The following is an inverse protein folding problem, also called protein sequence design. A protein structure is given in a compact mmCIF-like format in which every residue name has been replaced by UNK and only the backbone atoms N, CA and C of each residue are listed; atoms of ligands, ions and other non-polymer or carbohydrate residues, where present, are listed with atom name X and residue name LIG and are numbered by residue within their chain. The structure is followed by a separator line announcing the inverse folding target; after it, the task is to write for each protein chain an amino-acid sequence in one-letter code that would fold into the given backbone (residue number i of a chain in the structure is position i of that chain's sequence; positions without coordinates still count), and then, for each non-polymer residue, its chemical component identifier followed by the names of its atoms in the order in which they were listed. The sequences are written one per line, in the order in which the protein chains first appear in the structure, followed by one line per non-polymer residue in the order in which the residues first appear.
data_IF_014654814351
#
_entry.id   IF_014654814351
#
_cell.length_a   1.000
_cell.length_b   1.000
_cell.length_c   1.000
_cell.angle_alpha   90.00
_cell.angle_beta   90.00
_cell.angle_gamma   90.00
#
_symmetry.space_group_name_H-M   'P 1'
#
loop_
_entity.id
_entity.type
_entity.pdbx_description
1 polymer ?
#
# COMPACT_ATOMS: atom_id res chain seq x y z
N UNK A 1 3.77 -32.33 -2.69
CA UNK A 1 3.40 -31.34 -1.95
C UNK A 1 4.63 -30.37 -2.39
N UNK A 2 3.76 -28.83 -2.69
CA UNK A 2 4.42 -28.15 -3.65
C UNK A 2 5.19 -27.00 -2.38
N UNK A 3 6.63 -26.95 -2.43
CA UNK A 3 6.90 -26.11 -1.50
C UNK A 3 6.47 -24.40 -1.98
N UNK A 4 5.92 -23.52 -0.53
CA UNK A 4 5.35 -22.37 -0.62
C UNK A 4 5.98 -21.32 -1.14
N UNK A 5 7.67 -21.47 -0.46
CA UNK A 5 8.68 -20.58 -0.99
C UNK A 5 9.27 -20.47 -2.40
N UNK A 6 8.52 -21.66 -3.41
CA UNK A 6 9.03 -21.13 -4.62
C UNK A 6 7.95 -20.57 -5.77
N UNK A 7 6.57 -20.46 -5.10
CA UNK A 7 5.85 -19.81 -5.40
C UNK A 7 5.41 -18.50 -5.42
N UNK A 8 6.06 -17.50 -4.35
CA UNK A 8 6.34 -16.24 -3.92
C UNK A 8 7.89 -16.16 -5.04
N UNK A 9 8.49 -16.17 -5.36
CA UNK A 9 9.81 -16.52 -6.89
C UNK A 9 9.37 -16.63 -7.58
N UNK A 10 8.19 -17.04 -7.92
CA UNK A 10 7.48 -17.47 -9.51
C UNK A 10 6.80 -16.42 -10.37
N UNK A 11 6.12 -16.01 -8.96
CA UNK A 11 4.81 -15.36 -8.94
C UNK A 11 5.32 -13.84 -9.82
N UNK A 12 6.26 -13.31 -8.59
CA UNK A 12 7.30 -11.81 -9.37
C UNK A 12 7.90 -11.96 -10.36
N UNK A 13 8.60 -13.28 -10.65
CA UNK A 13 9.54 -13.22 -11.48
C UNK A 13 8.33 -13.51 -13.15
N UNK A 14 7.35 -13.45 -13.22
CA UNK A 14 6.40 -13.68 -14.49
C UNK A 14 5.86 -12.42 -14.53
N UNK A 15 5.54 -11.87 -13.70
CA UNK A 15 5.01 -10.43 -13.98
C UNK A 15 5.87 -9.30 -14.13
N UNK A 16 6.62 -9.73 -13.94
CA UNK A 16 8.07 -8.15 -14.15
C UNK A 16 8.36 -8.67 -16.02
N UNK A 17 8.62 -9.69 -16.19
CA UNK A 17 9.03 -10.16 -17.58
C UNK A 17 7.71 -9.77 -18.72
N UNK A 18 6.18 -9.25 -18.35
CA UNK A 18 5.58 -8.38 -19.61
C UNK A 18 5.62 -7.41 -19.38
N UNK A 19 6.04 -6.75 -18.40
CA UNK A 19 6.19 -5.17 -18.22
C UNK A 19 8.24 -4.67 -18.97
N UNK A 20 8.69 -5.64 -18.88
CA UNK A 20 10.13 -5.19 -18.82
C UNK A 20 10.50 -5.03 -20.18
N UNK A 21 10.05 -4.69 -21.05
CA UNK A 21 10.35 -4.69 -22.74
C UNK A 21 10.21 -3.10 -22.46
N UNK A 22 9.10 -2.13 -22.10
CA UNK A 22 8.82 -1.00 -22.18
C UNK A 22 8.69 0.21 -21.10
N UNK A 23 8.04 -0.59 -20.11
CA UNK A 23 7.51 0.09 -18.55
C UNK A 23 8.65 0.59 -18.23
N UNK A 24 10.32 -0.09 -18.48
CA UNK A 24 11.07 0.02 -17.03
C UNK A 24 11.53 1.34 -17.72
N UNK A 25 11.33 2.30 -18.62
CA UNK A 25 11.28 3.85 -19.47
C UNK A 25 10.67 4.60 -18.54
N UNK A 26 9.44 3.84 -18.31
CA UNK A 26 8.48 4.99 -17.69
C UNK A 26 9.39 4.98 -16.11
N UNK A 27 9.97 4.63 -15.73
CA UNK A 27 10.36 4.48 -14.19
C UNK A 27 12.08 5.31 -13.95
N UNK A 28 12.13 5.59 -15.02
CA UNK A 28 14.06 6.25 -15.08
C UNK A 28 13.45 7.59 -14.49
N UNK A 29 14.00 8.26 -13.54
CA UNK A 29 13.80 9.28 -13.36
C UNK A 29 12.66 10.00 -12.61
N UNK A 30 12.01 9.12 -11.87
CA UNK A 30 10.80 9.26 -11.08
C UNK A 30 11.20 9.48 -9.61
N UNK A 31 10.27 9.93 -9.47
CA UNK A 31 10.88 10.64 -7.64
C UNK A 31 9.72 9.35 -6.58
N UNK A 32 10.29 8.19 -6.63
CA UNK A 32 9.75 7.07 -6.00
C UNK A 32 8.99 7.42 -4.69
N UNK A 33 9.74 8.35 -3.74
CA UNK A 33 9.26 9.11 -2.50
C UNK A 33 8.13 9.99 -2.97
N UNK A 34 7.54 10.61 -4.02
CA UNK A 34 6.92 11.25 -4.17
C UNK A 34 5.77 10.22 -4.53
N UNK A 35 5.78 9.40 -5.55
CA UNK A 35 4.93 8.14 -5.92
C UNK A 35 3.90 7.63 -4.50
N UNK A 36 4.75 7.25 -3.65
CA UNK A 36 4.18 6.25 -2.37
C UNK A 36 3.67 7.60 -1.98
N UNK A 37 4.23 9.04 -1.61
CA UNK A 37 3.40 9.80 -0.85
C UNK A 37 1.89 10.37 -1.15
N UNK A 38 2.07 10.23 -2.58
CA UNK A 38 0.46 10.35 -3.17
C UNK A 38 -0.58 9.24 -3.34
N UNK A 39 0.43 7.92 -3.33
CA UNK A 39 -0.54 6.96 -3.22
C UNK A 39 -0.70 6.29 -1.87
N UNK A 40 -0.11 6.85 -0.84
CA UNK A 40 -0.06 6.59 0.79
C UNK A 40 -1.65 7.48 0.76
N UNK A 41 -1.16 8.99 0.68
CA UNK A 41 -2.09 9.82 1.00
C UNK A 41 -3.43 9.51 0.77
N UNK A 42 -4.00 8.68 -0.22
CA UNK A 42 -5.26 8.44 -0.63
C UNK A 42 -5.48 6.99 0.02
N UNK A 43 -5.04 5.78 0.24
CA UNK A 43 -5.03 4.55 0.47
C UNK A 43 -4.68 4.37 1.96
N UNK A 44 -3.70 4.84 3.23
CA UNK A 44 -4.56 4.81 4.18
C UNK A 44 -5.75 5.78 4.61
N UNK A 45 -5.98 6.91 4.13
CA UNK A 45 -8.11 6.83 4.80
C UNK A 45 -8.63 5.98 4.13
N UNK A 46 -8.73 5.20 3.44
CA UNK A 46 -9.20 4.57 3.15
C UNK A 46 -9.17 2.82 3.90
N UNK A 47 -7.96 2.56 3.75
CA UNK A 47 -8.03 1.31 5.02
C UNK A 47 -8.32 1.43 6.15
N UNK A 48 -7.51 2.25 6.83
CA UNK A 48 -8.21 2.51 7.87
C UNK A 48 -9.36 3.43 8.03
N UNK A 49 -10.23 3.72 7.19
CA UNK A 49 -11.79 3.96 7.29
C UNK A 49 -12.59 3.37 8.96
N UNK A 50 -12.67 3.88 9.80
CA UNK A 50 -13.72 3.85 10.68
C UNK A 50 -12.78 3.54 11.87
N UNK A 51 -11.67 3.45 11.62
CA UNK A 51 -10.06 3.65 12.53
C UNK A 51 -9.66 4.51 13.41
N UNK A 52 -9.80 5.87 12.26
CA UNK A 52 -9.17 7.12 12.06
C UNK A 52 -10.18 7.88 13.44
N UNK A 53 -9.78 8.78 13.78
CA UNK A 53 -10.61 9.60 14.60
C UNK A 53 -11.55 10.78 13.49
N UNK A 54 -12.74 11.04 14.56
CA UNK A 54 -13.76 11.48 13.77
C UNK A 54 -13.57 12.85 13.31
N UNK A 55 -12.79 13.65 14.66
CA UNK A 55 -12.12 15.05 14.50
C UNK A 55 -11.44 15.39 13.26
N UNK A 56 -11.46 16.28 12.43
CA UNK A 56 -10.68 16.28 11.06
C UNK A 56 -9.40 16.68 11.80
N UNK A 57 -9.04 17.73 12.79
CA UNK A 57 -7.62 18.16 13.03
C UNK A 57 -7.18 16.67 13.23
N UNK A 58 -7.44 15.87 14.63
CA UNK A 58 -7.00 14.75 14.83
C UNK A 58 -6.90 13.93 13.24
N UNK A 59 -7.51 13.63 12.63
CA UNK A 59 -7.92 12.74 11.52
C UNK A 59 -6.35 12.95 10.67
N UNK A 60 -6.30 14.14 10.19
CA UNK A 60 -5.14 14.68 9.66
C UNK A 60 -4.21 14.57 10.22
N UNK A 61 -3.55 14.71 11.50
CA UNK A 61 -2.98 14.34 12.12
C UNK A 61 -2.73 12.49 12.19
N UNK A 62 -3.63 11.89 12.61
CA UNK A 62 -3.61 10.48 12.81
C UNK A 62 -3.00 9.74 11.31
N UNK A 63 -3.49 10.46 10.15
CA UNK A 63 -3.02 9.68 8.77
C UNK A 63 -1.81 10.06 8.80
N UNK A 64 -1.23 11.36 9.12
CA UNK A 64 0.31 11.47 9.30
C UNK A 64 1.16 10.91 9.51
N UNK A 65 0.75 10.45 11.20
CA UNK A 65 1.76 9.45 12.02
C UNK A 65 1.41 7.85 11.04
N UNK A 66 0.29 7.77 10.89
CA UNK A 66 0.67 6.02 10.24
C UNK A 66 1.40 6.08 8.88
N UNK A 67 1.11 7.40 8.27
CA UNK A 67 2.06 7.36 7.19
C UNK A 67 3.29 7.21 7.20
N UNK A 68 4.17 7.72 8.44
CA UNK A 68 5.21 7.72 8.76
C UNK A 68 5.45 6.76 9.22
N UNK A 69 4.63 5.58 9.86
CA UNK A 69 4.70 4.33 10.63
C UNK A 69 4.75 3.68 9.48
N UNK A 70 4.15 3.42 8.20
CA UNK A 70 4.74 2.80 6.77
C UNK A 70 5.87 3.02 6.39
N UNK A 71 6.18 4.82 6.10
CA UNK A 71 7.75 4.77 5.51
C UNK A 71 8.84 3.97 6.75
N UNK A 72 8.47 4.03 7.65
CA UNK A 72 9.46 3.29 9.14
C UNK A 72 9.23 1.90 8.74
N UNK A 73 8.49 1.38 8.71
CA UNK A 73 7.94 0.23 8.44
C UNK A 73 8.91 -0.52 6.95
N UNK A 74 8.68 0.21 6.04
CA UNK A 74 9.45 -0.10 4.63
C UNK A 74 10.88 0.22 4.64
N UNK A 75 11.50 1.02 5.29
CA UNK A 75 12.90 0.86 5.56
C UNK A 75 13.23 0.09 6.04
N UNK A 76 12.45 -0.84 6.85
CA UNK A 76 13.03 -1.64 7.72
C UNK A 76 13.09 -2.95 6.93
N UNK A 77 12.77 -3.37 5.78
CA UNK A 77 12.47 -4.26 5.21
C UNK A 77 13.72 -4.38 4.38
N UNK A 78 13.92 -5.85 3.78
CA UNK A 78 15.48 -5.63 2.67
C UNK A 78 14.95 -5.11 1.65
N UNK A 79 16.63 -4.55 0.82
CA UNK A 79 16.47 -3.56 -0.24
C UNK A 79 15.68 -4.14 -1.68
N UNK A 80 15.85 -5.35 -2.04
CA UNK A 80 15.05 -5.93 -2.73
C UNK A 80 13.34 -6.02 -2.31
N UNK A 81 12.77 -6.26 -1.62
CA UNK A 81 11.10 -5.59 -0.58
C UNK A 81 10.83 -4.19 -1.06
N UNK A 82 12.30 -3.20 -1.10
CA UNK A 82 11.77 -1.80 -0.55
C UNK A 82 11.81 -1.83 -2.41
N UNK A 83 12.57 -2.17 -3.62
CA UNK A 83 12.06 -1.50 -5.10
C UNK A 83 10.64 -2.23 -5.50
N UNK A 84 10.45 -3.68 -5.09
CA UNK A 84 9.36 -4.24 -5.35
C UNK A 84 8.26 -3.15 -5.08
N UNK A 85 8.19 -2.11 -3.60
CA UNK A 85 7.73 -1.58 -3.35
C UNK A 85 7.25 -0.17 -4.13
N UNK A 86 8.81 0.14 -4.23
CA UNK A 86 8.74 1.54 -5.06
C UNK A 86 7.93 0.85 -6.62
N UNK A 87 8.33 -0.23 -7.45
CA UNK A 87 7.86 -0.29 -8.48
C UNK A 87 6.30 -0.61 -8.41
N UNK A 88 5.61 -1.00 -7.25
CA UNK A 88 4.63 -1.09 -6.72
C UNK A 88 4.01 0.48 -7.09
N UNK A 89 4.13 1.22 -6.06
CA UNK A 89 3.92 2.87 -6.21
C UNK A 89 3.88 3.61 -7.27
N UNK A 90 5.03 3.19 -7.94
CA UNK A 90 5.19 3.68 -9.57
C UNK A 90 4.18 3.56 -10.72
N UNK A 91 3.98 2.45 -10.53
CA UNK A 91 2.74 1.64 -11.41
C UNK A 91 1.30 2.23 -10.97
N UNK A 92 1.30 2.42 -9.69
CA UNK A 92 -0.14 3.24 -9.35
C UNK A 92 -0.29 4.25 -10.09
N UNK A 93 0.52 5.06 -9.76
CA UNK A 93 0.89 6.72 -9.74
C UNK A 93 1.12 7.00 -11.37
N UNK A 94 1.87 5.95 -12.35
CA UNK A 94 1.75 6.84 -13.97
C UNK A 94 0.10 6.27 -14.41
N UNK A 95 -0.16 7.46 -15.23
CA UNK A 95 -2.08 7.22 -15.56
C UNK A 95 -2.09 5.91 -16.28
N UNK A 96 -1.84 5.82 -17.44
CA UNK A 96 -2.48 4.53 -17.94
C UNK A 96 -2.45 3.43 -16.96
N UNK A 97 -1.59 3.09 -16.17
CA UNK A 97 -1.58 1.66 -15.65
C UNK A 97 -2.29 2.05 -14.23
N UNK A 98 -2.74 3.69 -13.95
CA UNK A 98 -3.49 3.80 -12.94
C UNK A 98 -4.90 3.54 -13.38
N UNK A 99 -5.51 3.86 -14.31
CA UNK A 99 -6.82 3.64 -15.34
C UNK A 99 -7.32 2.22 -15.23
N UNK A 100 -5.80 1.08 -15.76
CA UNK A 100 -5.99 0.03 -15.98
C UNK A 100 -6.31 -1.11 -14.68
N UNK A 101 -5.49 -0.69 -13.75
CA UNK A 101 -5.60 -1.19 -12.31
C UNK A 101 -6.53 -0.64 -11.34
N UNK A 102 -6.76 0.67 -11.13
CA UNK A 102 -7.47 1.52 -10.27
C UNK A 102 -8.78 1.88 -11.05
N UNK A 103 -9.30 1.55 -12.48
CA UNK A 103 -10.16 2.68 -12.76
C UNK A 103 -10.60 3.77 -12.95
N UNK A 104 -9.13 4.52 -12.26
CA UNK A 104 -9.21 6.21 -11.99
C UNK A 104 -8.62 6.91 -13.31
N UNK A 105 -9.64 7.89 -13.97
CA UNK A 105 -9.06 8.83 -14.67
C UNK A 105 -8.53 9.81 -13.78
N UNK A 106 -8.85 10.06 -12.40
CA UNK A 106 -7.88 11.30 -11.99
C UNK A 106 -6.72 11.28 -10.89
N UNK A 107 -6.32 11.48 -10.25
CA UNK A 107 -4.73 11.52 -9.61
C UNK A 107 -5.48 10.60 -8.17
N UNK A 108 -4.37 9.87 -7.56
CA UNK A 108 -4.77 9.34 -6.27
C UNK A 108 -5.30 10.59 -5.23
N UNK A 109 -4.55 11.78 -5.09
CA UNK A 109 -4.69 12.92 -4.60
C UNK A 109 -6.31 13.49 -4.52
N UNK A 110 -7.18 13.12 -5.82
CA UNK A 110 -8.16 13.44 -6.07
C UNK A 110 -9.53 12.49 -5.43
N UNK A 111 -8.98 11.40 -5.40
CA UNK A 111 -9.83 10.30 -4.96
C UNK A 111 -10.51 10.48 -3.78
N UNK A 112 -12.03 10.50 -3.73
CA UNK A 112 -12.56 9.54 -1.86
C UNK A 112 -11.95 9.12 -1.62
N UNK A 113 -12.48 8.56 -0.22
CA UNK A 113 -12.45 7.82 0.75
C UNK A 113 -13.06 6.71 -0.16
N UNK A 114 -14.47 6.57 -0.54
CA UNK A 114 -15.19 5.32 -1.03
C UNK A 114 -15.10 4.68 -2.41
N UNK A 115 -14.17 5.74 -2.82
CA UNK A 115 -13.56 5.38 -4.14
C UNK A 115 -12.50 4.69 -4.76
N UNK A 116 -11.50 4.78 -3.62
CA UNK A 116 -10.10 4.65 -3.40
C UNK A 116 -10.58 3.08 -2.65
N UNK A 117 -11.48 2.96 -1.71
CA UNK A 117 -12.07 1.68 -0.93
C UNK A 117 -12.93 0.67 -2.08
N UNK A 118 -13.42 1.27 -2.64
CA UNK A 118 -14.23 0.38 -3.75
C UNK A 118 -12.88 -0.16 -4.75
N UNK A 119 -11.72 0.53 -4.93
CA UNK A 119 -10.51 0.15 -6.34
C UNK A 119 -9.87 -1.28 -5.21
N UNK A 120 -9.81 -0.82 -3.91
CA UNK A 120 -8.99 -2.03 -3.14
C UNK A 120 -9.88 -3.57 -2.78
N UNK A 121 -10.89 -2.97 -2.71
CA UNK A 121 -12.12 -4.57 -2.68
C UNK A 121 -12.16 -5.20 -3.95
N UNK A 122 -11.80 -4.19 -5.12
CA UNK A 122 -11.90 -4.81 -6.66
C UNK A 122 -10.33 -5.60 -6.42
N UNK A 123 -9.23 -5.13 -6.04
CA UNK A 123 -8.27 -5.93 -5.60
C UNK A 123 -8.09 -7.21 -5.17
N UNK A 124 -8.51 -7.11 -3.82
CA UNK A 124 -8.74 -8.32 -2.73
C UNK A 124 -9.71 -9.60 -3.11
N UNK A 125 -10.88 -9.06 -4.62
CA UNK A 125 -12.14 -10.34 -4.81
C UNK A 125 -11.09 -10.35 -6.38
N UNK A 126 -9.96 -9.91 -6.77
CA UNK A 126 -9.95 -9.93 -8.20
C UNK A 126 -9.32 -11.37 -8.23
N UNK A 127 -9.61 -11.81 -9.66
CA UNK A 127 -8.99 -13.46 -9.88
C UNK A 127 -7.34 -13.11 -9.74
N UNK A 128 -6.82 -12.46 -10.48
CA UNK A 128 -5.26 -11.93 -10.44
C UNK A 128 -4.90 -12.03 -9.54
N UNK A 129 -3.97 -13.24 -8.86
CA UNK A 129 -3.47 -13.54 -7.50
C UNK A 129 -2.34 -12.10 -7.73
N UNK A 130 -1.75 -11.12 -8.89
CA UNK A 130 -0.85 -9.95 -8.83
C UNK A 130 -1.64 -9.21 -7.52
N UNK A 131 -3.16 -8.93 -7.94
CA UNK A 131 -3.90 -7.83 -7.45
C UNK A 131 -4.23 -8.27 -6.38
N UNK A 132 -4.29 -9.43 -5.97
CA UNK A 132 -4.76 -9.55 -4.29
C UNK A 132 -3.45 -9.72 -3.51
N UNK A 133 -2.17 -9.70 -4.11
CA UNK A 133 -0.93 -9.65 -3.61
C UNK A 133 -1.02 -8.73 -3.04
N UNK A 134 -1.02 -7.58 -4.29
CA UNK A 134 -0.31 -6.18 -4.05
C UNK A 134 -1.76 -5.10 -2.19
N UNK A 135 -3.05 -5.84 -2.94
CA UNK A 135 -3.62 -5.64 -1.70
C UNK A 135 -3.25 -5.78 -0.30
N UNK A 136 -2.89 -7.31 -0.32
CA UNK A 136 -2.78 -7.85 0.89
C UNK A 136 -1.35 -7.36 1.08
N UNK A 137 -0.11 -6.45 0.72
CA UNK A 137 1.11 -6.69 0.77
C UNK A 137 0.61 -4.82 1.53
N UNK A 138 0.20 -3.97 1.26
CA UNK A 138 -0.44 -2.76 1.18
C UNK A 138 -1.25 -2.52 2.42
N UNK A 139 -2.50 -3.91 2.65
CA UNK A 139 -3.11 -4.23 4.04
C UNK A 139 -2.06 -4.70 5.44
N UNK A 140 -1.03 -5.47 5.13
CA UNK A 140 -0.26 -5.62 6.08
C UNK A 140 0.54 -4.72 6.61
N UNK A 141 0.88 -3.80 5.40
CA UNK A 141 2.12 -3.04 5.56
C UNK A 141 1.35 -1.85 6.35
N UNK A 142 0.17 -1.28 5.99
CA UNK A 142 -0.98 0.16 6.78
C UNK A 142 -1.33 -0.55 8.08
N UNK A 143 -1.95 -1.59 8.04
CA UNK A 143 -2.26 -2.66 9.42
C UNK A 143 -0.72 -2.57 10.53
N UNK A 144 -0.26 -2.95 10.20
CA UNK A 144 0.76 -3.44 10.70
C UNK A 144 1.41 -2.16 11.25
N UNK A 145 1.45 -1.39 10.15
CA UNK A 145 2.42 -0.17 10.94
C UNK A 145 1.18 0.39 12.03
N UNK A 146 0.04 0.60 11.83
CA UNK A 146 -0.77 1.42 12.61
C UNK A 146 -0.99 0.52 14.08
N UNK A 147 -0.98 -0.91 13.78
CA UNK A 147 -1.67 -1.31 15.47
C UNK A 147 0.07 -1.62 16.18
N UNK A 148 1.26 -1.26 15.21
CA UNK A 148 2.49 -1.25 16.11
C UNK A 148 2.74 0.01 16.58
N UNK A 149 1.45 0.98 16.56
CA UNK A 149 1.95 2.57 17.22
C UNK A 149 1.09 2.26 18.75
N UNK A 150 2.13 2.04 19.98
CA UNK A 150 1.15 2.29 21.22
C UNK A 150 -0.26 3.26 21.36
N UNK A 151 0.11 3.84 20.62
CA UNK A 151 -0.76 5.54 20.64
C UNK A 151 -2.24 4.86 20.37
N UNK A 152 -2.36 3.73 19.45
CA UNK A 152 -3.66 3.06 18.98
C UNK A 152 -4.38 2.12 19.91
N UNK A 153 -3.63 1.38 20.56
CA UNK A 153 -4.00 0.35 21.71
C UNK A 153 -5.26 0.38 22.63
N UNK A 154 -5.20 1.96 23.06
CA UNK A 154 -6.39 2.42 23.47
C UNK A 154 -7.66 2.17 23.18
N UNK A 155 -7.76 2.38 21.78
CA UNK A 155 -8.55 2.67 20.57
C UNK A 155 -9.74 1.40 20.55
N UNK A 156 -8.33 0.11 20.88
CA UNK A 156 -9.06 -1.03 20.63
C UNK A 156 -9.04 -1.77 21.67
N UNK A 157 -8.69 -1.29 23.04
CA UNK A 157 -8.84 -1.97 24.05
C UNK A 157 -7.75 -3.04 24.48
N UNK A 158 -6.95 -2.57 23.60
CA UNK A 158 -5.68 -3.25 23.99
C UNK A 158 -4.87 -2.81 24.90
N UNK A 159 -4.67 -3.92 26.04
CA UNK A 159 -3.10 -2.94 26.98
C UNK A 159 -2.01 -3.40 27.06
N UNK A 160 -1.71 -3.43 25.81
CA UNK A 160 -0.27 -3.79 25.34
C UNK A 160 0.21 -5.56 26.02
N UNK A 161 1.68 -5.32 25.52
CA UNK A 161 1.97 -6.48 25.86
C UNK A 161 2.78 -6.68 27.17
N UNK A 162 2.37 -7.83 27.55
CA UNK A 162 2.97 -8.97 29.44
C UNK A 162 4.09 -8.12 29.21
N UNK A 163 4.41 -7.60 30.60
CA UNK A 163 5.71 -7.08 31.13
C UNK A 163 6.36 -8.25 31.90
N UNK A 164 7.58 -8.55 31.01
CA UNK A 164 8.55 -9.54 31.50
C UNK A 164 9.20 -9.02 32.84
#
# INVERSE_FOLDING_TARGET
MVQRRTFLKAGLAGGAVLVAGGAASWLIGRDAAADRREVLGAVIPAMLDGALPVAQAERAAAIEQARMGVETAIAALSPASQDELAQLFALMSIPPTRLMLAGLGHRWRDAGVAEVSSVLQGWRTHRLALLQSAYLALHDLITGSWYADPAQWPAIGYAGPPRL
#
